data_IF_125374076656
#
_entry.id   IF_125374076656
#
_cell.length_a   1.000
_cell.length_b   1.000
_cell.length_c   1.000
_cell.angle_alpha   90.00
_cell.angle_beta   90.00
_cell.angle_gamma   90.00
#
_symmetry.space_group_name_H-M   'P 1'
#
loop_
_entity.id
_entity.type
_entity.pdbx_description
1 polymer ?
#
# COMPACT_ATOMS: atom_id res chain seq x y z
N UNK A 1 -10.44 -6.12 6.30
CA UNK A 1 -11.58 -5.64 4.61
C UNK A 1 -10.61 -5.15 4.36
N UNK A 2 -9.12 -5.00 4.14
CA UNK A 2 -8.52 -3.89 3.14
C UNK A 2 -7.78 -4.57 1.75
N UNK A 3 -7.76 -5.99 2.08
CA UNK A 3 -6.83 -6.50 0.74
C UNK A 3 -7.81 -6.67 -0.19
N UNK A 4 -9.21 -6.80 -0.50
CA UNK A 4 -9.86 -6.54 -1.45
C UNK A 4 -9.71 -5.42 -2.15
N UNK A 5 -9.68 -4.53 -1.42
CA UNK A 5 -9.77 -3.14 -2.44
C UNK A 5 -8.29 -2.47 -3.44
N UNK A 6 -7.18 -3.30 -2.99
CA UNK A 6 -6.11 -3.13 -3.28
C UNK A 6 -6.25 -4.05 -5.06
N UNK A 7 -6.57 -5.63 -4.70
CA UNK A 7 -6.76 -6.44 -5.51
C UNK A 7 -7.30 -5.64 -6.71
N UNK A 8 -8.41 -5.10 -6.37
CA UNK A 8 -9.26 -4.50 -7.17
C UNK A 8 -8.39 -3.29 -8.55
N UNK A 9 -7.19 -3.27 -7.53
CA UNK A 9 -6.39 -2.06 -8.79
C UNK A 9 -5.13 -2.87 -8.88
N UNK A 10 -5.73 -4.37 -9.01
CA UNK A 10 -4.00 -5.23 -9.67
C UNK A 10 -3.10 -5.61 -8.10
N UNK A 11 -2.68 -4.53 -7.52
CA UNK A 11 -1.95 -4.75 -6.63
C UNK A 11 -2.10 -6.44 -5.70
N UNK A 12 -1.19 -6.94 -6.35
CA UNK A 12 -0.65 -8.54 -6.44
C UNK A 12 -0.40 -8.77 -5.14
N UNK A 13 0.00 -8.38 -4.59
CA UNK A 13 0.98 -8.77 -2.91
C UNK A 13 1.21 -7.83 -2.23
N UNK A 14 0.69 -7.47 -0.78
CA UNK A 14 1.06 -6.88 0.38
C UNK A 14 2.12 -7.18 0.75
N UNK A 15 3.34 -6.88 1.04
CA UNK A 15 4.54 -7.78 1.12
C UNK A 15 4.70 -7.57 2.50
N UNK A 16 4.54 -6.39 2.97
CA UNK A 16 4.99 -6.19 4.71
C UNK A 16 3.78 -5.06 5.25
N UNK A 17 2.85 -5.74 6.52
CA UNK A 17 2.44 -4.87 7.34
C UNK A 17 2.93 -4.43 8.94
N UNK A 18 3.72 -3.13 8.75
CA UNK A 18 4.46 -3.43 10.47
C UNK A 18 3.56 -1.90 10.78
N UNK A 19 3.19 -2.56 12.27
CA UNK A 19 2.49 -1.48 13.21
C UNK A 19 3.37 -0.94 14.31
N UNK A 20 3.81 0.09 14.60
CA UNK A 20 4.32 0.53 15.56
C UNK A 20 4.06 0.81 17.07
N UNK A 21 4.24 0.27 17.73
CA UNK A 21 3.54 0.60 19.27
C UNK A 21 3.81 2.50 19.64
N UNK A 22 3.02 3.20 18.51
CA UNK A 22 3.67 4.71 18.79
C UNK A 22 2.20 5.80 19.09
N UNK A 23 2.06 6.71 19.58
CA UNK A 23 0.89 7.32 19.94
C UNK A 23 0.70 8.99 19.21
N UNK A 24 0.47 8.69 17.92
CA UNK A 24 -0.57 7.97 17.38
C UNK A 24 0.31 6.73 16.60
N UNK A 25 -0.97 5.76 16.64
CA UNK A 25 -0.12 4.23 16.06
C UNK A 25 0.14 4.49 14.14
N UNK A 26 1.50 4.05 13.91
CA UNK A 26 2.09 4.40 12.26
C UNK A 26 2.04 3.01 12.35
N UNK A 27 1.34 2.99 10.86
CA UNK A 27 1.22 1.26 10.57
C UNK A 27 1.37 1.74 8.89
N UNK A 28 2.43 0.82 8.50
CA UNK A 28 3.37 0.72 7.20
C UNK A 28 3.09 -0.41 6.22
N UNK A 29 2.43 0.00 5.57
CA UNK A 29 2.31 -1.25 4.16
C UNK A 29 3.02 -1.12 3.06
N UNK A 30 3.56 -2.17 2.27
CA UNK A 30 4.01 -1.85 0.90
C UNK A 30 3.82 -2.76 0.51
N UNK A 31 3.42 -2.45 -1.50
CA UNK A 31 2.83 -3.00 -1.95
C UNK A 31 3.74 -2.89 -3.51
N UNK A 32 3.70 -4.24 -4.29
CA UNK A 32 4.22 -4.38 -5.50
C UNK A 32 3.49 -4.08 -6.64
N UNK A 33 3.49 -2.88 -7.40
CA UNK A 33 2.86 -2.57 -8.62
C UNK A 33 2.91 -3.71 -9.77
N UNK A 34 2.03 -4.16 -10.24
CA UNK A 34 2.40 -4.92 -11.66
C UNK A 34 3.03 -4.27 -12.50
N UNK A 35 3.84 -4.84 -13.70
CA UNK A 35 4.33 -3.76 -14.76
C UNK A 35 2.72 -3.08 -15.61
N UNK A 36 1.51 -3.46 -15.82
CA UNK A 36 0.33 -2.90 -16.47
C UNK A 36 0.07 -1.86 -15.14
N UNK A 37 0.61 -1.49 -14.37
CA UNK A 37 -0.17 -0.45 -12.97
C UNK A 37 0.86 0.59 -13.31
N UNK A 38 0.63 2.17 -13.34
CA UNK A 38 1.76 3.12 -13.06
C UNK A 38 1.64 3.06 -11.50
N UNK A 39 2.97 3.14 -10.81
CA UNK A 39 3.21 3.85 -9.29
C UNK A 39 2.79 5.22 -9.13
N UNK A 40 2.83 6.23 -10.26
CA UNK A 40 1.89 7.68 -9.67
C UNK A 40 0.48 7.01 -9.62
N UNK A 41 -0.40 6.45 -10.39
CA UNK A 41 -1.47 6.17 -10.13
C UNK A 41 -2.24 5.90 -9.09
N UNK A 42 -1.14 4.99 -8.08
CA UNK A 42 -1.33 4.13 -7.46
C UNK A 42 -0.70 5.33 -5.97
N UNK A 43 -0.15 6.29 -5.86
CA UNK A 43 0.61 6.69 -5.44
C UNK A 43 -0.96 8.59 -5.17
N UNK A 44 -1.63 8.41 -5.88
CA UNK A 44 -2.43 9.09 -6.02
C UNK A 44 -3.72 8.76 -5.17
N UNK A 45 -4.05 7.82 -4.25
CA UNK A 45 -4.89 6.74 -3.30
C UNK A 45 -4.32 7.90 -2.02
N UNK A 46 -5.70 8.43 -1.62
CA UNK A 46 -5.39 9.15 -0.47
C UNK A 46 -5.45 8.00 0.32
N UNK A 47 -5.07 7.57 1.61
CA UNK A 47 -5.14 7.06 2.55
C UNK A 47 -5.45 7.31 3.81
N UNK A 48 -5.92 6.95 4.86
CA UNK A 48 -6.14 7.16 6.54
C UNK A 48 -4.81 7.74 7.00
N UNK A 49 -5.14 8.96 7.94
CA UNK A 49 -4.18 9.15 8.80
C UNK A 49 -3.42 8.36 9.60
N UNK A 50 -2.16 7.88 9.71
CA UNK A 50 -1.89 7.45 10.10
C UNK A 50 -1.13 6.09 9.34
N UNK A 51 -1.68 5.92 8.27
CA UNK A 51 -1.37 4.46 7.38
C UNK A 51 -0.37 5.12 6.64
N UNK A 52 1.25 5.05 6.51
CA UNK A 52 2.03 4.89 5.19
C UNK A 52 1.91 4.04 4.28
N UNK A 53 1.92 3.46 3.08
CA UNK A 53 1.94 2.65 1.88
C UNK A 53 3.18 3.60 0.88
N UNK A 54 3.98 2.12 1.10
CA UNK A 54 4.80 2.39 -0.10
C UNK A 54 4.96 1.29 -1.08
N UNK A 55 5.32 1.72 -2.07
CA UNK A 55 4.63 1.12 -3.42
C UNK A 55 6.17 1.31 -4.58
N UNK A 56 6.21 -0.10 -4.46
CA UNK A 56 7.35 -0.63 -5.35
C UNK A 56 6.75 -1.12 -6.72
N UNK A 57 7.58 -0.75 -7.96
CA UNK A 57 7.34 -1.09 -8.98
C UNK A 57 7.92 -2.59 -8.66
N UNK A 58 7.36 -3.95 -10.07
CA UNK A 58 7.79 -5.31 -10.15
C UNK A 58 8.70 -5.25 -11.42
N UNK A 59 10.14 -5.59 -11.02
CA UNK A 59 11.26 -5.52 -11.97
C UNK A 59 11.06 -6.11 -12.67
#
# INVERSE_FOLDING_TARGET
MTKDKFAEKGAMEQTLFISTKSLPPIHTTSFVAPKNVSVADLKGIQFPEGVHVDIHQED
#
